data_IF_503702588053
#
_entry.id   IF_503702588053
#
_cell.length_a   1.000
_cell.length_b   1.000
_cell.length_c   1.000
_cell.angle_alpha   90.00
_cell.angle_beta   90.00
_cell.angle_gamma   90.00
#
_symmetry.space_group_name_H-M   'P 1'
#
loop_
_entity.id
_entity.type
_entity.pdbx_description
1 polymer ?
#
# COMPACT_ATOMS: atom_id res chain seq x y z
N UNK A 1 -8.61 -4.59 -19.74
CA UNK A 1 -7.08 -4.42 -19.24
C UNK A 1 -7.02 -4.46 -17.42
N UNK A 2 -6.40 -5.38 -17.44
CA UNK A 2 -6.44 -5.81 -15.46
C UNK A 2 -6.52 -4.47 -14.63
N UNK A 3 -7.36 -3.70 -14.48
CA UNK A 3 -7.27 -2.67 -13.29
C UNK A 3 -6.77 -2.66 -12.25
N UNK A 4 -5.17 -3.06 -12.34
CA UNK A 4 -4.51 -2.55 -11.40
C UNK A 4 -3.69 -1.02 -11.70
N UNK A 5 -3.75 -0.17 -10.98
CA UNK A 5 -2.75 0.72 -11.09
C UNK A 5 -1.90 0.79 -9.72
N UNK A 6 -0.14 0.81 -10.44
CA UNK A 6 0.49 1.51 -9.45
C UNK A 6 0.72 2.45 -8.79
N UNK A 7 0.70 2.87 -7.40
CA UNK A 7 0.47 4.05 -6.95
C UNK A 7 2.72 4.50 -7.35
N UNK A 8 3.10 5.46 -7.75
CA UNK A 8 4.39 6.00 -7.46
C UNK A 8 5.07 6.25 -6.35
N UNK A 9 4.18 6.63 -5.40
CA UNK A 9 4.59 7.72 -4.48
C UNK A 9 3.64 7.49 -3.44
N UNK A 10 3.99 6.78 -2.66
CA UNK A 10 3.11 6.06 -0.83
C UNK A 10 4.37 6.40 -0.08
N UNK A 11 3.77 6.51 1.03
CA UNK A 11 4.80 5.88 2.14
C UNK A 11 4.10 5.55 3.58
N UNK A 12 4.72 4.82 4.44
CA UNK A 12 3.89 4.05 5.25
C UNK A 12 4.47 4.02 7.15
N UNK A 13 3.91 4.60 7.61
CA UNK A 13 4.37 5.07 8.78
C UNK A 13 4.15 4.28 10.09
N UNK A 14 4.54 4.55 10.83
CA UNK A 14 4.13 3.75 12.43
C UNK A 14 4.18 5.27 13.63
N UNK A 15 2.82 5.31 13.89
CA UNK A 15 2.35 6.61 14.71
C UNK A 15 2.77 6.06 16.32
N UNK A 16 2.85 6.82 17.20
CA UNK A 16 2.92 6.55 18.73
C UNK A 16 2.13 5.69 19.16
N UNK A 17 1.13 5.58 18.56
CA UNK A 17 0.47 5.08 19.63
C UNK A 17 -0.57 3.36 18.65
N UNK A 18 0.70 3.17 17.99
CA UNK A 18 0.83 1.82 17.10
C UNK A 18 0.00 1.87 16.17
N UNK A 19 -0.76 3.00 15.76
CA UNK A 19 -1.78 3.50 14.69
C UNK A 19 -0.80 3.15 13.27
N UNK A 20 -1.03 2.71 12.06
CA UNK A 20 -0.17 2.31 10.89
C UNK A 20 -0.89 3.64 9.65
N UNK A 21 -0.17 4.77 9.35
CA UNK A 21 -0.54 5.54 8.31
C UNK A 21 0.05 5.24 7.11
N UNK A 22 -1.03 5.28 6.17
CA UNK A 22 -0.64 5.00 4.92
C UNK A 22 -0.66 6.42 3.69
N UNK A 23 0.01 7.03 3.56
CA UNK A 23 0.09 8.62 2.45
C UNK A 23 0.13 8.49 1.20
N UNK A 24 -0.80 8.81 0.60
CA UNK A 24 -1.03 8.62 -1.24
C UNK A 24 -1.18 9.84 -1.43
N UNK A 25 -1.29 10.14 -2.84
CA UNK A 25 -1.67 11.29 -3.62
C UNK A 25 -3.05 11.45 -3.67
N UNK A 26 -3.88 12.06 -3.33
CA UNK A 26 -5.26 12.41 -3.26
C UNK A 26 -5.93 11.99 -4.36
N UNK A 27 -7.14 11.26 -4.47
CA UNK A 27 -7.67 10.76 -5.45
C UNK A 27 -9.01 11.94 -5.70
N UNK A 28 -9.66 12.39 -6.92
CA UNK A 28 -10.94 13.40 -7.09
C UNK A 28 -11.85 12.39 -6.89
N UNK A 29 -12.12 11.67 -6.73
CA UNK A 29 -13.86 10.62 -6.17
C UNK A 29 -13.22 10.47 -4.70
N UNK A 30 -14.72 10.16 -3.36
CA UNK A 30 -14.12 9.55 -2.70
C UNK A 30 -14.09 8.09 -2.39
N UNK A 31 -13.30 7.36 -1.32
CA UNK A 31 -12.95 5.87 -0.93
C UNK A 31 -14.54 5.26 -0.91
N UNK A 32 -14.47 4.15 -1.63
CA UNK A 32 -16.14 3.38 -1.09
C UNK A 32 -15.48 1.89 -1.14
N UNK A 33 -15.50 1.74 0.65
CA UNK A 33 -15.18 0.34 1.35
C UNK A 33 -13.95 0.27 1.30
N UNK A 34 -12.89 1.39 1.36
CA UNK A 34 -11.50 1.09 1.36
C UNK A 34 -10.91 -0.03 2.04
N UNK A 35 -10.46 -0.84 1.75
CA UNK A 35 -9.40 -2.11 2.19
C UNK A 35 -8.03 -2.45 1.78
N UNK A 36 -7.08 -2.70 2.34
CA UNK A 36 -6.06 -3.01 2.25
C UNK A 36 -5.76 -4.55 2.53
N UNK A 37 -5.48 -5.47 0.95
CA UNK A 37 -5.24 -6.98 0.98
C UNK A 37 -3.81 -6.92 1.41
N UNK A 38 -3.05 -7.60 1.79
CA UNK A 38 -1.74 -8.04 2.77
C UNK A 38 -1.51 -9.38 2.79
N UNK A 39 -0.23 -10.03 2.16
CA UNK A 39 0.41 -11.18 2.60
C UNK A 39 1.69 -11.06 3.54
N UNK A 40 1.94 -10.44 3.84
CA UNK A 40 3.11 -10.14 4.68
C UNK A 40 4.72 -9.84 3.81
N UNK A 41 4.65 -9.90 2.57
CA UNK A 41 5.49 -10.12 1.73
C UNK A 41 6.05 -8.60 1.31
N UNK A 42 6.13 -8.36 -0.13
CA UNK A 42 7.15 -6.91 -0.88
C UNK A 42 5.50 -6.12 -1.15
N UNK A 43 4.82 -6.46 -1.54
CA UNK A 43 3.53 -6.34 -2.26
C UNK A 43 2.04 -6.26 -0.81
N UNK A 44 1.65 -4.92 -1.16
CA UNK A 44 -0.66 -5.19 -0.72
C UNK A 44 -1.53 -4.49 -2.24
N UNK A 45 -2.50 -4.90 -1.88
CA UNK A 45 -3.84 -4.42 -2.84
C UNK A 45 -4.52 -3.19 -2.07
N UNK A 46 -4.35 -2.00 -1.70
CA UNK A 46 -5.01 -1.36 -1.64
C UNK A 46 -6.43 -1.12 -2.74
N UNK A 47 -7.36 -1.65 -1.87
CA UNK A 47 -8.48 -1.68 -3.04
C UNK A 47 -9.58 -0.11 -1.88
N UNK A 48 -9.21 0.40 -2.95
CA UNK A 48 -9.78 1.95 -2.64
C UNK A 48 -11.46 2.06 -3.02
N UNK A 49 -11.96 1.54 -4.08
CA UNK A 49 -12.94 1.11 -4.28
C UNK A 49 -13.15 0.14 -4.98
N UNK A 50 -14.05 -0.62 -5.26
CA UNK A 50 -14.37 -2.14 -6.28
C UNK A 50 -13.79 -2.31 -7.18
N UNK A 51 -13.71 -1.08 -8.19
CA UNK A 51 -13.16 -1.01 -9.31
C UNK A 51 -11.87 -0.24 -9.32
N UNK A 52 -11.57 0.29 -8.32
CA UNK A 52 -10.23 1.07 -7.96
C UNK A 52 -9.45 0.18 -7.13
N UNK A 53 -8.21 -0.53 -7.60
CA UNK A 53 -7.18 -1.44 -7.30
C UNK A 53 -5.77 -0.68 -7.45
N UNK A 54 -5.18 -0.54 -6.34
CA UNK A 54 -3.67 0.49 -6.19
C UNK A 54 -2.96 -0.59 -5.86
N UNK A 55 -1.96 -0.91 -6.21
CA UNK A 55 -0.71 -1.90 -6.07
C UNK A 55 0.23 -1.01 -5.12
N UNK A 56 0.09 -1.37 -4.09
CA UNK A 56 1.59 -0.83 -3.24
C UNK A 56 2.41 -1.78 -3.08
N UNK A 57 3.38 -1.18 -3.90
CA UNK A 57 4.70 -2.02 -4.42
C UNK A 57 6.69 -2.09 -3.44
N UNK A 58 7.35 -2.73 -3.10
CA UNK A 58 7.83 -2.30 -2.00
C UNK A 58 7.78 -1.81 -0.86
N UNK A 59 6.81 -2.21 0.07
CA UNK A 59 6.45 -2.28 1.34
C UNK A 59 7.95 -2.82 2.64
N UNK A 60 8.58 -1.68 2.75
CA UNK A 60 9.35 -1.64 3.52
C UNK A 60 9.10 -3.03 4.79
N UNK A 61 11.07 -3.82 4.91
CA UNK A 61 10.91 -4.65 5.66
C UNK A 61 10.39 -4.15 7.25
N UNK A 62 10.56 -2.99 8.01
CA UNK A 62 10.65 -2.75 9.23
C UNK A 62 8.96 -2.81 9.16
N UNK A 63 7.97 -2.46 7.86
CA UNK A 63 6.80 -2.20 8.92
C UNK A 63 6.28 -3.02 8.57
N UNK A 64 6.51 -4.28 8.06
CA UNK A 64 6.04 -5.75 7.85
C UNK A 64 5.25 -6.32 8.93
N UNK A 65 6.24 -6.28 10.24
CA UNK A 65 5.11 -6.83 10.71
C UNK A 65 4.10 -6.15 11.56
N UNK A 66 4.30 -5.03 11.95
CA UNK A 66 3.29 -4.27 11.90
C UNK A 66 1.90 -4.48 11.61
N UNK A 67 2.22 -4.19 9.81
CA UNK A 67 1.19 -4.06 9.04
C UNK A 67 0.26 -5.61 9.15
N UNK A 68 1.09 -6.67 9.30
CA UNK A 68 0.65 -8.08 9.50
C UNK A 68 -0.60 -7.91 11.16
N UNK A 69 0.18 -7.19 11.73
CA UNK A 69 -1.06 -7.32 12.85
C UNK A 69 -1.96 -6.58 13.02
N UNK A 70 -1.81 -5.44 11.96
CA UNK A 70 -2.92 -4.37 11.94
C UNK A 70 -4.45 -4.86 12.02
N UNK A 71 -5.60 -4.14 12.19
CA UNK A 71 -6.35 -4.58 11.73
C UNK A 71 -7.23 -3.44 11.09
N UNK A 72 -6.71 -2.23 11.06
CA UNK A 72 -7.15 -1.37 10.03
C UNK A 72 -5.94 -0.29 10.10
N UNK A 73 -6.15 0.26 9.24
CA UNK A 73 -4.47 1.32 8.74
C UNK A 73 -5.55 2.48 8.30
N UNK A 74 -4.60 3.74 8.89
CA UNK A 74 -5.45 5.22 8.20
C UNK A 74 -4.76 5.32 7.14
N UNK A 75 -5.29 5.50 5.99
CA UNK A 75 -5.33 5.86 5.07
C UNK A 75 -5.32 7.52 4.70
N UNK A 76 -4.65 8.63 3.93
CA UNK A 76 -3.95 9.75 4.52
C UNK A 76 -3.86 10.12 2.94
N UNK A 77 -5.21 11.14 2.22
CA UNK A 77 -4.54 11.62 0.80
C UNK A 77 -4.41 12.73 0.83
N UNK A 78 -3.15 13.58 0.19
CA UNK A 78 -2.36 14.95 0.08
C UNK A 78 -2.72 15.12 -0.78
N UNK A 79 -2.54 16.68 -1.15
CA UNK A 79 -2.56 17.46 -2.11
C UNK A 79 -1.66 18.30 -1.89
N UNK A 80 -0.15 18.13 -2.21
CA UNK A 80 0.95 18.68 -2.22
C UNK A 80 1.45 18.82 -0.61
N UNK A 81 1.06 19.62 0.14
CA UNK A 81 1.82 19.20 1.40
C UNK A 81 0.54 19.21 2.32
N UNK A 82 -1.09 19.59 1.89
CA UNK A 82 -2.23 19.27 2.87
C UNK A 82 -2.35 18.17 2.72
N UNK A 83 -3.24 17.86 3.57
CA UNK A 83 -4.30 16.81 4.00
C UNK A 83 -5.42 16.87 3.45
N UNK A 84 -5.65 16.42 2.14
CA UNK A 84 -7.23 16.34 1.75
C UNK A 84 -8.63 15.55 2.45
N UNK A 85 -7.89 14.63 2.86
CA UNK A 85 -8.43 13.82 3.33
C UNK A 85 -7.98 12.83 4.18
N UNK A 86 -8.93 11.73 5.03
CA UNK A 86 -7.94 11.01 5.84
C UNK A 86 -8.96 9.70 6.78
N UNK A 87 -8.78 8.24 6.23
CA UNK A 87 -9.74 7.52 6.38
C UNK A 87 -9.52 6.16 7.33
N UNK A 88 -10.29 5.22 7.68
CA UNK A 88 -9.91 4.27 8.08
C UNK A 88 -9.90 3.26 7.09
N UNK A 89 -8.72 2.32 6.70
CA UNK A 89 -9.03 1.00 5.87
C UNK A 89 -9.10 -0.04 6.68
N UNK A 90 -10.05 -1.38 6.47
CA UNK A 90 -9.79 -2.53 7.06
C UNK A 90 -8.58 -3.22 6.36
N UNK A 91 -7.59 -4.10 7.24
CA UNK A 91 -6.39 -4.57 6.64
C UNK A 91 -7.41 -6.08 6.87
N UNK A 92 -7.20 -6.73 5.62
CA UNK A 92 -7.51 -8.07 5.39
C UNK A 92 -6.06 -9.03 4.74
N UNK A 93 -5.72 -9.38 6.13
CA UNK A 93 -4.40 -10.04 6.26
C UNK A 93 -4.99 -11.70 5.41
N UNK A 94 -4.10 -12.15 4.05
CA UNK A 94 -4.43 -13.50 3.48
C UNK A 94 -2.82 -14.44 3.26
N UNK A 95 -2.68 -15.39 2.91
CA UNK A 95 -1.69 -16.26 2.73
C UNK A 95 -0.86 -16.02 1.93
N UNK A 96 -1.85 -15.61 0.96
CA UNK A 96 -1.42 -15.40 -0.77
C UNK A 96 -2.19 -14.94 -1.62
N UNK A 97 -2.00 -13.64 -1.49
CA UNK A 97 -2.07 -12.85 -2.76
C UNK A 97 -2.25 -13.57 -4.39
N UNK A 98 -3.60 -13.76 -4.80
CA UNK A 98 -3.70 -14.66 -5.99
C UNK A 98 -3.53 -13.88 -7.46
N UNK A 99 -2.22 -13.19 -7.07
CA UNK A 99 -1.71 -11.75 -8.29
C UNK A 99 -0.94 -12.66 -8.57
N UNK A 100 -0.28 -12.45 -10.04
CA UNK A 100 1.10 -12.70 -10.87
C UNK A 100 1.56 -11.49 -10.86
N UNK A 101 2.28 -10.70 -9.81
CA UNK A 101 3.05 -9.10 -9.43
C UNK A 101 3.97 -8.92 -11.03
N UNK A 102 4.63 -10.46 -11.11
CA UNK A 102 5.39 -10.38 -12.30
C UNK A 102 5.14 -9.78 -13.53
N UNK A 103 4.05 -10.11 -13.78
CA UNK A 103 2.88 -9.58 -15.43
C UNK A 103 2.80 -8.15 -15.12
N UNK A 104 2.78 -7.97 -13.37
CA UNK A 104 2.62 -6.62 -13.53
C UNK A 104 3.64 -5.25 -13.57
N UNK A 105 4.77 -6.51 -13.67
CA UNK A 105 6.29 -5.40 -13.88
C UNK A 105 6.81 -4.97 -12.55
N UNK A 106 6.24 -5.63 -11.60
CA UNK A 106 6.60 -5.74 -9.80
C UNK A 106 7.81 -6.67 -9.75
N UNK A 107 9.26 -6.39 -9.20
CA UNK A 107 10.10 -6.39 -8.95
C UNK A 107 10.30 -7.19 -7.26
N UNK A 108 11.22 -8.05 -6.72
CA UNK A 108 11.42 -8.23 -5.38
C UNK A 108 12.08 -6.99 -5.06
N UNK A 109 12.04 -7.00 -3.33
CA UNK A 109 13.47 -6.19 -2.99
C UNK A 109 14.53 -5.92 -3.13
N UNK A 110 14.75 -7.49 -2.99
CA UNK A 110 16.24 -7.85 -3.33
C UNK A 110 17.05 -6.95 -4.54
N UNK A 111 15.89 -7.60 -5.44
CA UNK A 111 16.28 -6.85 -6.98
C UNK A 111 16.58 -5.06 -6.84
N UNK A 112 15.73 -4.44 -6.35
CA UNK A 112 15.95 -3.31 -6.39
C UNK A 112 16.95 -2.84 -5.40
N UNK A 113 17.29 -3.22 -4.32
CA UNK A 113 18.63 -3.21 -3.38
C UNK A 113 19.15 -3.38 -4.21
N UNK A 114 19.52 -4.35 -4.74
CA UNK A 114 21.12 -4.85 -5.52
C UNK A 114 21.21 -3.75 -6.26
N UNK A 115 20.48 -3.26 -7.43
CA UNK A 115 20.29 -2.15 -8.15
C UNK A 115 20.98 -0.54 -7.33
N UNK A 116 20.81 -0.18 -6.72
CA UNK A 116 20.55 1.16 -5.71
C UNK A 116 22.13 0.72 -5.55
N UNK A 117 22.86 -0.26 -5.08
CA UNK A 117 24.33 -0.24 -4.32
C UNK A 117 25.52 0.06 -5.49
N UNK A 118 25.05 0.09 -6.73
CA UNK A 118 26.40 0.86 -8.13
C UNK A 118 26.38 1.94 -8.52
N UNK A 119 25.76 2.54 -7.93
CA UNK A 119 26.17 3.89 -7.86
C UNK A 119 27.11 4.67 -7.41
#
# INVERSE_FOLDING_TARGET
MSGYTTENKFVIAEGDEGDLYIFLQAKKEHPDEPRVIYDGYDHAIFMRRPEERIILDYIHPEVRDQLRKARRVVMVETILENIKESYYADMQVVDKIPVDWSKIGLKTWEEIVLKDKQV
#
